data_IF_838635206786
#
_entry.id   IF_838635206786
#
_cell.length_a   1.000
_cell.length_b   1.000
_cell.length_c   1.000
_cell.angle_alpha   90.00
_cell.angle_beta   90.00
_cell.angle_gamma   90.00
#
_symmetry.space_group_name_H-M   'P 1'
#
loop_
_entity.id
_entity.type
_entity.pdbx_description
1 polymer ?
#
# COMPACT_ATOMS: atom_id res chain seq x y z
N UNK A 1 -16.46 1.12 -34.85
CA UNK A 1 -16.75 1.62 -33.71
C UNK A 1 -15.66 2.04 -32.85
N UNK A 2 -15.91 3.56 -33.16
CA UNK A 2 -14.68 4.32 -32.69
C UNK A 2 -14.42 4.26 -31.07
N UNK A 3 -12.91 3.67 -30.51
CA UNK A 3 -12.45 3.69 -29.51
C UNK A 3 -12.49 5.04 -28.41
N UNK A 4 -13.78 5.15 -28.22
CA UNK A 4 -13.23 6.92 -27.43
C UNK A 4 -12.44 6.67 -26.29
N UNK A 5 -10.98 7.20 -26.45
CA UNK A 5 -10.24 7.00 -25.49
C UNK A 5 -10.19 8.64 -24.60
N UNK A 6 -10.42 8.89 -23.39
CA UNK A 6 -10.77 10.39 -23.16
C UNK A 6 -9.35 11.04 -23.37
N UNK A 7 -9.39 12.34 -23.79
CA UNK A 7 -8.50 13.17 -23.46
C UNK A 7 -7.78 13.30 -22.22
N UNK A 8 -6.19 13.48 -22.44
CA UNK A 8 -5.44 13.18 -21.01
C UNK A 8 -5.92 14.10 -20.27
N UNK A 9 -6.24 13.73 -18.92
CA UNK A 9 -6.73 14.52 -18.05
C UNK A 9 -5.65 16.07 -17.81
N UNK A 10 -5.50 17.11 -18.04
CA UNK A 10 -4.58 17.83 -17.71
C UNK A 10 -4.59 18.72 -16.19
N UNK A 11 -3.82 18.62 -15.27
CA UNK A 11 -3.31 19.07 -14.37
C UNK A 11 -3.66 18.25 -13.47
N UNK A 12 -3.45 18.83 -11.67
CA UNK A 12 -3.58 17.81 -10.65
C UNK A 12 -4.68 16.80 -10.28
N UNK A 13 -4.38 16.08 -10.52
CA UNK A 13 -5.42 14.78 -9.93
C UNK A 13 -5.75 14.24 -8.82
N UNK A 14 -4.32 14.31 -7.63
CA UNK A 14 -4.61 14.32 -6.57
C UNK A 14 -4.04 15.28 -5.50
N UNK A 15 -4.86 15.62 -4.44
CA UNK A 15 -4.73 15.95 -3.62
C UNK A 15 -4.30 15.54 -2.13
N UNK A 16 -3.07 16.02 -0.75
CA UNK A 16 -3.35 15.42 -0.08
C UNK A 16 -3.44 16.39 1.26
N UNK A 17 -5.11 16.07 2.24
CA UNK A 17 -5.15 16.67 3.00
C UNK A 17 -5.67 16.08 4.36
N UNK A 18 -6.33 16.53 5.07
CA UNK A 18 -6.65 15.83 6.75
C UNK A 18 -7.58 14.62 6.02
N UNK A 19 -7.39 13.30 6.69
CA UNK A 19 -8.19 12.16 6.32
C UNK A 19 -9.15 12.20 7.58
N UNK A 20 -10.04 11.69 7.50
CA UNK A 20 -11.12 10.63 8.59
C UNK A 20 -10.41 9.65 9.02
N UNK A 21 -9.69 8.98 8.30
CA UNK A 21 -9.25 7.77 9.20
C UNK A 21 -7.59 7.91 9.56
N UNK A 22 -6.96 8.52 9.26
CA UNK A 22 -5.55 8.82 9.77
C UNK A 22 -4.56 10.10 9.53
N UNK A 23 -4.30 11.14 10.06
CA UNK A 23 -3.64 12.21 10.32
C UNK A 23 -4.10 12.69 8.69
N UNK A 24 -3.05 12.51 7.83
CA UNK A 24 -3.45 13.32 5.89
C UNK A 24 -3.77 11.72 5.46
N UNK A 25 -4.07 12.59 3.59
CA UNK A 25 -4.99 11.42 3.35
C UNK A 25 -4.50 11.44 1.81
N UNK A 26 -4.91 11.37 0.89
CA UNK A 26 -4.82 11.28 -0.89
C UNK A 26 -6.28 10.75 -1.10
N UNK A 27 -6.44 12.35 -2.00
CA UNK A 27 -7.72 12.28 -2.68
C UNK A 27 -7.88 12.50 -3.73
N UNK A 28 -8.95 11.73 -4.37
CA UNK A 28 -9.18 12.13 -5.99
C UNK A 28 -9.66 13.84 -6.41
N UNK A 29 -9.44 14.46 -7.10
CA UNK A 29 -9.34 15.62 -7.51
C UNK A 29 -10.29 15.30 -8.77
N UNK A 30 -10.37 14.02 -9.70
CA UNK A 30 -11.18 14.04 -10.58
C UNK A 30 -11.27 12.28 -10.85
N UNK A 31 -12.60 11.86 -11.71
CA UNK A 31 -12.74 10.83 -12.01
C UNK A 31 -11.45 9.92 -12.24
N UNK A 32 -11.04 8.56 -11.54
CA UNK A 32 -10.04 7.86 -12.24
C UNK A 32 -10.90 6.22 -12.65
N UNK A 33 -10.26 6.08 -13.66
CA UNK A 33 -10.85 4.58 -14.66
C UNK A 33 -10.08 3.53 -13.57
N UNK A 34 -10.68 2.73 -13.59
CA UNK A 34 -10.11 0.88 -12.90
C UNK A 34 -9.23 0.88 -13.68
N UNK A 35 -7.81 0.31 -12.91
CA UNK A 35 -6.77 -0.33 -14.04
C UNK A 35 -5.49 0.89 -13.74
N UNK A 36 -6.17 2.46 -14.14
CA UNK A 36 -5.23 3.39 -13.81
C UNK A 36 -3.69 3.50 -13.21
N UNK A 37 -3.17 3.88 -13.19
CA UNK A 37 -2.14 4.67 -12.82
C UNK A 37 -2.33 5.39 -12.04
N UNK A 38 -1.81 5.52 -10.58
CA UNK A 38 -2.24 7.21 -9.96
C UNK A 38 -0.68 7.51 -9.55
N UNK A 39 0.05 7.04 -8.99
CA UNK A 39 0.80 7.62 -8.99
C UNK A 39 2.13 6.92 -8.44
N UNK A 40 3.17 6.62 -8.30
CA UNK A 40 4.47 5.85 -8.06
C UNK A 40 4.31 6.46 -6.46
N UNK A 41 5.05 5.25 -5.44
CA UNK A 41 5.43 4.95 -4.30
C UNK A 41 6.65 5.06 -4.27
N UNK A 42 7.63 6.46 -4.14
CA UNK A 42 8.72 6.89 -4.44
C UNK A 42 9.36 7.03 -2.92
N UNK A 43 10.79 6.93 -2.64
CA UNK A 43 11.37 6.92 -1.29
C UNK A 43 12.71 6.37 -1.51
N UNK A 44 13.62 6.44 -0.35
CA UNK A 44 15.10 6.31 -0.51
C UNK A 44 15.22 4.91 -0.98
N UNK A 45 15.62 4.05 -1.54
CA UNK A 45 15.61 2.63 -1.50
C UNK A 45 17.01 1.90 -0.48
N UNK A 46 16.85 1.65 0.69
CA UNK A 46 17.64 1.08 1.25
C UNK A 46 17.36 -0.22 1.93
N UNK A 47 18.65 -0.73 2.62
CA UNK A 47 18.55 -2.11 2.96
C UNK A 47 17.75 -1.97 4.46
N UNK A 48 16.94 -3.63 4.22
CA UNK A 48 16.44 -4.06 5.79
C UNK A 48 16.88 -3.32 6.75
N UNK A 49 18.34 -3.75 7.05
CA UNK A 49 19.53 -3.39 8.28
C UNK A 49 19.53 -2.09 8.42
N UNK A 50 19.09 -0.93 7.09
CA UNK A 50 19.09 0.78 7.42
C UNK A 50 17.74 0.82 8.13
N UNK A 51 17.23 0.38 7.19
CA UNK A 51 15.60 0.63 8.14
C UNK A 51 15.07 -0.01 9.64
N UNK A 52 15.69 -0.96 10.10
CA UNK A 52 15.78 -1.13 11.31
C UNK A 52 16.32 -0.11 12.12
N UNK A 53 18.06 0.09 11.67
CA UNK A 53 18.47 1.49 12.28
C UNK A 53 17.77 2.72 12.54
N UNK A 54 16.79 2.94 11.50
CA UNK A 54 16.42 4.08 11.43
C UNK A 54 14.97 3.64 11.86
N UNK A 55 14.62 2.52 12.15
CA UNK A 55 13.28 3.07 13.14
C UNK A 55 13.45 2.71 14.42
N UNK A 56 12.45 3.54 15.39
CA UNK A 56 11.43 4.07 14.78
C UNK A 56 11.77 5.50 14.00
N UNK A 57 10.66 6.14 13.29
CA UNK A 57 10.88 7.38 12.71
C UNK A 57 10.00 7.98 13.39
N UNK A 58 9.03 8.20 14.38
CA UNK A 58 8.74 8.63 15.77
C UNK A 58 8.97 8.12 16.89
N UNK A 59 9.50 8.05 17.50
CA UNK A 59 9.26 7.57 18.90
C UNK A 59 8.17 7.74 19.91
N UNK A 60 7.72 8.35 19.48
CA UNK A 60 6.26 8.69 20.09
C UNK A 60 5.05 7.82 19.58
N UNK A 61 5.55 7.52 17.94
CA UNK A 61 4.25 6.53 17.01
C UNK A 61 5.07 6.09 16.16
N UNK A 62 5.79 4.90 17.34
CA UNK A 62 6.64 3.95 16.44
C UNK A 62 6.37 3.05 15.31
N UNK A 63 5.06 2.55 15.77
CA UNK A 63 4.15 1.78 14.77
C UNK A 63 3.98 2.42 13.35
N UNK A 64 4.00 3.41 13.14
CA UNK A 64 3.67 4.65 11.80
C UNK A 64 4.77 4.83 11.18
N UNK A 65 4.92 4.00 10.03
CA UNK A 65 6.36 4.35 9.04
C UNK A 65 5.65 4.02 7.65
N UNK A 66 6.91 4.64 7.07
CA UNK A 66 6.78 4.90 5.40
C UNK A 66 7.49 3.58 4.55
N UNK A 67 7.65 2.79 5.52
CA UNK A 67 8.55 1.80 4.34
C UNK A 67 7.62 0.65 3.82
N UNK A 68 8.26 0.73 2.47
CA UNK A 68 7.59 -0.02 1.60
C UNK A 68 8.24 -1.61 1.05
N UNK A 69 7.74 -2.38 1.72
CA UNK A 69 8.71 -3.73 0.88
C UNK A 69 8.96 -4.02 -0.61
N UNK A 70 10.12 -4.12 -1.21
CA UNK A 70 10.40 -4.37 -2.40
C UNK A 70 10.62 -6.02 -2.35
N UNK A 71 12.21 -6.49 -1.75
CA UNK A 71 12.59 -7.57 -1.86
C UNK A 71 13.03 -7.76 -0.47
N UNK A 72 13.68 -8.77 -0.52
CA UNK A 72 14.57 -9.28 0.89
C UNK A 72 16.04 -8.62 1.56
N UNK A 73 15.73 -7.63 0.93
CA UNK A 73 17.21 -7.31 0.67
C UNK A 73 16.58 -5.65 0.91
N UNK A 74 15.61 -5.27 0.12
CA UNK A 74 15.47 -4.01 -0.08
C UNK A 74 14.36 -3.45 0.28
N UNK A 75 13.90 -2.35 0.64
CA UNK A 75 12.56 -1.43 1.05
C UNK A 75 12.86 0.01 0.82
N UNK A 76 11.47 0.46 0.12
CA UNK A 76 11.34 2.16 -0.09
C UNK A 76 11.68 2.84 1.37
N UNK A 77 12.17 3.64 1.77
CA UNK A 77 12.00 4.54 3.09
C UNK A 77 11.02 5.65 2.93
N UNK A 78 9.84 6.12 2.36
CA UNK A 78 9.25 7.16 1.86
C UNK A 78 9.35 8.75 2.74
N UNK A 79 9.97 8.49 4.12
CA UNK A 79 10.01 9.55 4.60
C UNK A 79 11.02 10.72 4.16
N UNK A 80 12.45 10.05 3.32
CA UNK A 80 12.90 9.90 2.52
C UNK A 80 12.90 10.18 1.12
N UNK A 81 13.05 11.65 0.48
CA UNK A 81 13.11 11.53 -0.78
C UNK A 81 11.70 11.46 -1.19
N UNK A 82 10.51 11.11 -0.63
CA UNK A 82 9.14 10.44 -0.50
C UNK A 82 8.07 11.75 -1.59
N UNK A 83 6.89 11.36 -2.00
CA UNK A 83 5.72 12.28 -2.34
C UNK A 83 4.83 12.11 -1.88
N UNK A 84 3.71 12.40 -2.63
CA UNK A 84 2.63 12.37 -1.46
C UNK A 84 2.01 10.79 -1.66
N UNK A 85 2.24 9.98 -2.19
CA UNK A 85 2.03 8.81 -1.63
C UNK A 85 2.08 7.74 -0.60
N UNK A 86 3.10 8.36 0.21
CA UNK A 86 3.32 8.10 1.68
C UNK A 86 2.18 8.22 2.40
N UNK A 87 0.97 8.89 2.26
CA UNK A 87 -0.07 9.51 3.07
C UNK A 87 -1.45 8.52 2.20
N UNK A 88 -1.48 7.62 1.37
CA UNK A 88 -2.39 6.92 0.68
C UNK A 88 -2.41 5.95 2.31
N UNK A 89 -3.85 6.32 2.79
CA UNK A 89 -4.35 5.23 4.31
C UNK A 89 -4.35 3.84 3.48
N UNK A 90 -4.34 3.11 4.52
CA UNK A 90 -4.97 1.75 4.59
C UNK A 90 -6.55 1.44 4.51
N UNK A 91 -6.98 0.71 3.95
CA UNK A 91 -8.52 -0.12 3.57
C UNK A 91 -8.51 -1.46 3.56
N UNK A 92 -9.26 -2.16 4.80
CA UNK A 92 -9.71 -3.22 4.44
C UNK A 92 -10.94 -3.79 3.14
N UNK A 93 -10.99 -2.71 2.75
CA UNK A 93 -11.90 -2.37 1.68
C UNK A 93 -11.56 -1.86 0.50
N UNK A 94 -10.22 -2.25 -0.08
CA UNK A 94 -9.54 -0.87 -0.92
C UNK A 94 -9.88 -0.33 -2.28
N UNK A 95 -9.20 0.70 -2.58
CA UNK A 95 -9.99 1.16 -3.88
C UNK A 95 -9.02 1.32 -4.77
N UNK A 96 -7.42 1.06 -3.87
CA UNK A 96 -6.27 1.26 -5.14
C UNK A 96 -5.45 -0.17 -4.29
N UNK A 97 -4.58 -0.83 -5.25
CA UNK A 97 -3.59 -1.82 -5.00
C UNK A 97 -2.10 -1.35 -5.55
N UNK A 98 -1.12 -1.61 -4.98
CA UNK A 98 0.66 -1.32 -5.45
C UNK A 98 0.62 -2.77 -6.45
N UNK A 99 1.58 -2.11 -7.61
CA UNK A 99 1.81 -2.68 -8.35
C UNK A 99 3.08 -2.68 -8.98
N UNK A 100 3.74 -3.39 -8.45
CA UNK A 100 5.33 -3.75 -8.51
C UNK A 100 6.18 -4.19 -9.98
N UNK A 101 6.53 -2.99 -10.40
CA UNK A 101 7.20 -3.18 -11.82
C UNK A 101 8.79 -2.86 -11.73
N UNK A 102 9.83 -4.01 -12.23
CA UNK A 102 10.92 -3.32 -12.29
C UNK A 102 11.43 -2.85 -10.80
N UNK A 103 11.07 -3.37 -9.89
CA UNK A 103 11.64 -2.62 -8.42
C UNK A 103 10.90 -1.38 -7.98
N UNK A 104 9.88 -0.69 -9.08
CA UNK A 104 9.36 0.35 -8.60
C UNK A 104 7.99 -0.23 -8.43
N UNK A 105 7.48 0.80 -7.29
CA UNK A 105 5.67 0.83 -7.02
C UNK A 105 5.01 1.41 -6.92
N UNK A 106 3.57 1.49 -8.06
CA UNK A 106 3.29 2.20 -8.81
C UNK A 106 1.72 1.68 -8.03
N UNK A 107 0.48 2.90 -7.89
CA UNK A 107 -0.41 2.70 -7.20
C UNK A 107 -1.10 2.70 -8.29
N UNK A 108 -1.92 1.58 -8.47
CA UNK A 108 -2.97 1.35 -9.35
C UNK A 108 -4.51 1.17 -8.98
N UNK A 109 -5.81 2.03 -9.49
CA UNK A 109 -7.17 2.34 -9.45
C UNK A 109 -7.40 0.29 -9.30
N UNK A 110 -8.16 0.14 -8.01
CA UNK A 110 -8.84 -1.35 -8.59
C UNK A 110 -10.35 -1.10 -9.24
N UNK A 111 -10.80 -0.34 -9.22
CA UNK A 111 -12.02 0.51 -9.76
C UNK A 111 -12.26 1.34 -10.24
N UNK A 112 -13.38 2.09 -10.66
CA UNK A 112 -13.22 3.40 -10.89
C UNK A 112 -13.67 4.07 -9.19
N UNK A 113 -13.26 5.43 -9.32
CA UNK A 113 -13.12 6.22 -8.04
C UNK A 113 -13.37 7.23 -8.38
N UNK A 114 -14.41 7.98 -7.91
CA UNK A 114 -14.92 8.97 -7.79
C UNK A 114 -13.77 10.11 -7.36
N UNK A 115 -14.50 11.28 -8.00
CA UNK A 115 -13.48 12.89 -8.04
C UNK A 115 -14.38 12.50 -6.25
N UNK A 116 -13.18 12.86 -5.34
CA UNK A 116 -13.64 13.29 -4.11
C UNK A 116 -13.46 12.28 -2.86
N UNK A 117 -13.11 10.83 -3.03
CA UNK A 117 -13.04 9.86 -2.32
C UNK A 117 -11.14 9.80 -2.22
N UNK A 118 -11.52 9.22 -0.89
CA UNK A 118 -10.19 9.33 -0.52
C UNK A 118 -9.70 7.64 -1.27
N UNK A 119 -8.37 7.88 -1.53
CA UNK A 119 -7.40 6.60 -2.21
C UNK A 119 -6.67 5.80 -1.18
N UNK A 120 -6.82 4.51 -0.74
CA UNK A 120 -6.47 3.90 -0.22
C UNK A 120 -5.84 2.48 -0.38
N UNK A 121 -4.90 1.83 -0.04
CA UNK A 121 -4.70 0.18 -0.36
C UNK A 121 -4.56 -0.94 0.78
N UNK A 122 -4.85 -2.06 0.48
CA UNK A 122 -4.37 -3.03 1.55
C UNK A 122 -2.83 -3.33 1.99
N UNK A 123 -2.42 -2.71 2.99
CA UNK A 123 -1.32 -2.82 3.86
C UNK A 123 -0.28 -3.74 3.73
N UNK A 124 -1.02 -5.01 3.31
CA UNK A 124 -0.43 -6.37 4.09
C UNK A 124 0.71 -6.14 4.95
N UNK A 125 0.48 -5.55 5.81
CA UNK A 125 1.51 -5.52 7.26
C UNK A 125 1.66 -7.30 7.56
N UNK A 126 2.56 -8.01 7.38
CA UNK A 126 2.78 -9.14 8.14
C UNK A 126 3.92 -8.99 8.89
N UNK A 127 3.97 -9.60 10.32
CA UNK A 127 4.75 -9.99 11.24
C UNK A 127 4.77 -11.24 11.91
N UNK A 128 6.24 -11.98 12.00
CA UNK A 128 6.80 -12.92 12.14
C UNK A 128 6.23 -13.50 13.73
N UNK A 129 5.41 -13.16 13.89
CA UNK A 129 4.89 -13.43 15.51
C UNK A 129 3.05 -13.83 15.53
N UNK A 130 2.70 -14.82 16.27
CA UNK A 130 1.89 -15.27 16.40
C UNK A 130 0.47 -13.93 16.82
N UNK A 131 -0.57 -13.75 15.68
CA UNK A 131 -1.60 -12.60 15.55
C UNK A 131 -2.63 -13.09 16.72
N UNK A 132 -2.01 -12.66 18.36
CA UNK A 132 -2.56 -12.40 19.49
C UNK A 132 -3.52 -11.26 19.56
N UNK A 133 -4.74 -11.26 20.12
CA UNK A 133 -5.21 -9.76 20.38
C UNK A 133 -4.48 -8.86 20.96
N UNK A 134 -3.74 -8.52 21.61
CA UNK A 134 -2.61 -8.14 22.44
C UNK A 134 -1.81 -7.14 21.12
N UNK A 135 -1.33 -8.30 20.39
CA UNK A 135 -0.55 -7.89 19.32
C UNK A 135 -1.22 -7.00 18.34
N UNK A 136 -2.67 -7.51 17.79
CA UNK A 136 -3.69 -6.87 17.33
C UNK A 136 -4.09 -5.45 17.66
N UNK A 137 -4.31 -5.19 18.48
CA UNK A 137 -4.18 -4.00 19.69
C UNK A 137 -3.35 -2.89 19.43
N UNK A 138 -1.74 -3.51 19.41
CA UNK A 138 -0.64 -2.21 18.94
C UNK A 138 -0.76 -1.90 17.27
N UNK A 139 -1.77 -2.37 16.50
CA UNK A 139 -1.59 -2.10 15.23
C UNK A 139 -2.94 -2.00 15.27
N UNK A 140 -3.89 -0.68 15.46
CA UNK A 140 -5.51 -0.70 14.92
C UNK A 140 -5.11 -0.53 13.85
N UNK A 141 -6.78 -0.38 12.92
CA UNK A 141 -7.35 0.01 11.75
C UNK A 141 -8.97 0.54 12.29
N UNK A 142 -8.70 1.68 11.42
CA UNK A 142 -9.52 2.83 11.23
C UNK A 142 -10.41 2.98 10.20
N UNK A 143 -10.31 2.26 9.17
CA UNK A 143 -10.44 2.22 7.84
C UNK A 143 -12.28 2.53 7.53
N UNK A 144 -12.89 2.19 9.02
CA UNK A 144 -14.54 2.34 8.45
C UNK A 144 -15.31 1.35 7.63
N UNK A 145 -14.50 0.36 7.30
CA UNK A 145 -15.03 -0.62 6.20
C UNK A 145 -15.83 -1.52 6.76
N UNK A 146 -16.95 -1.74 6.70
CA UNK A 146 -18.22 -2.82 7.28
C UNK A 146 -17.61 -3.88 7.53
N UNK A 147 -16.31 -4.75 6.65
CA UNK A 147 -15.55 -5.93 7.02
C UNK A 147 -14.43 -5.37 7.57
N UNK A 148 -14.07 -4.48 8.40
CA UNK A 148 -12.75 -4.43 8.49
C UNK A 148 -11.69 -5.48 9.74
N UNK A 149 -10.95 -5.96 9.51
CA UNK A 149 -10.65 -6.66 10.14
C UNK A 149 -9.74 -6.60 11.45
N UNK A 150 -9.96 -4.95 11.97
CA UNK A 150 -9.68 -4.69 12.89
C UNK A 150 -8.18 -4.23 13.42
N UNK A 151 -7.12 -4.64 12.78
CA UNK A 151 -5.80 -4.25 12.68
C UNK A 151 -5.49 -3.79 11.18
N UNK A 152 -4.32 -3.16 11.26
CA UNK A 152 -3.51 -3.31 10.13
C UNK A 152 -2.84 -4.59 9.51
N UNK A 153 -2.69 -5.56 10.66
CA UNK A 153 -2.43 -6.71 10.41
C UNK A 153 -2.98 -7.50 9.43
N UNK A 154 -1.68 -8.20 7.81
CA UNK A 154 -2.51 -9.28 7.19
C UNK A 154 -2.59 -10.47 8.66
N UNK A 155 -3.43 -11.15 8.10
CA UNK A 155 -3.39 -12.67 8.47
C UNK A 155 -2.30 -13.33 7.73
N UNK A 156 -1.97 -14.09 8.69
CA UNK A 156 -0.93 -15.10 7.85
C UNK A 156 -1.09 -16.05 6.70
N UNK A 157 -2.45 -15.84 6.11
CA UNK A 157 -2.57 -16.82 4.60
C UNK A 157 -2.53 -15.89 3.75
N UNK A 158 -1.43 -16.51 2.98
CA UNK A 158 -0.69 -15.73 1.64
C UNK A 158 -1.94 -15.73 0.82
N UNK A 159 -1.80 -14.46 0.24
CA UNK A 159 -2.44 -13.67 -0.95
C UNK A 159 -2.87 -14.53 -1.93
N UNK A 160 -3.42 -14.46 -2.86
CA UNK A 160 -3.88 -15.34 -4.22
C UNK A 160 -2.74 -14.98 -5.51
N UNK A 161 -2.00 -14.48 -5.17
CA UNK A 161 -0.51 -13.84 -6.08
C UNK A 161 0.14 -14.82 -5.24
N UNK A 162 0.61 -14.47 -4.01
CA UNK A 162 1.54 -15.04 -3.07
C UNK A 162 1.39 -16.84 -3.02
N UNK A 163 0.31 -17.24 -3.42
CA UNK A 163 -0.28 -18.75 -2.97
C UNK A 163 0.12 -19.14 -4.69
N UNK A 164 -0.44 -18.36 -5.75
CA UNK A 164 0.57 -18.28 -7.20
C UNK A 164 1.82 -19.00 -7.22
N UNK A 165 2.96 -17.40 -6.63
CA UNK A 165 4.02 -17.69 -6.76
C UNK A 165 5.11 -18.71 -5.59
N UNK A 166 4.49 -19.43 -4.75
CA UNK A 166 4.76 -20.24 -4.08
C UNK A 166 4.14 -21.76 -4.57
N UNK A 167 2.89 -21.70 -5.23
CA UNK A 167 2.73 -23.16 -6.26
C UNK A 167 3.71 -22.93 -7.25
N UNK A 168 4.49 -22.16 -8.23
CA UNK A 168 5.15 -22.39 -9.15
C UNK A 168 6.68 -22.62 -8.47
N UNK A 169 7.40 -21.76 -7.40
CA UNK A 169 8.29 -22.56 -6.72
C UNK A 169 8.25 -23.88 -6.26
N UNK A 170 7.21 -24.75 -5.36
CA UNK A 170 6.99 -25.90 -5.46
C UNK A 170 7.39 -26.71 -6.50
N UNK A 171 6.54 -26.41 -7.70
CA UNK A 171 6.64 -27.26 -8.66
C UNK A 171 8.01 -26.96 -9.68
N UNK A 172 8.60 -25.84 -9.73
CA UNK A 172 9.89 -26.16 -10.09
C UNK A 172 11.02 -27.02 -8.98
N UNK A 173 10.84 -26.99 -7.74
CA UNK A 173 11.59 -28.11 -7.03
C UNK A 173 11.57 -29.72 -6.98
N UNK A 174 10.80 -29.63 -7.65
CA UNK A 174 9.89 -30.99 -7.74
C UNK A 174 10.39 -31.66 -9.33
N UNK A 175 11.17 -31.25 -9.89
CA UNK A 175 11.34 -31.41 -11.21
C UNK A 175 13.09 -31.28 -11.61
N UNK A 176 14.02 -31.32 -10.04
CA UNK A 176 15.06 -31.58 -9.99
C UNK A 176 15.36 -32.94 -9.35
#
# INVERSE_FOLDING_TARGET
MSKNTPAPVTGRRIQTRRSGVHGKGVFALTDIAEGETIIEYVGEIITWKEALRRHPHDPKDPNHTFYFHLDDKHVIDALYGGNSSRWINHSCKPNCEPDEVEGRVFIKALRNIAAGEELNYDYGLVIDAPLTDKLKAEYPCWCGAKKCRGTLLASSQPNKRERRAQKKAKQADKKH
#
